data_IF_159998764132
#
_entry.id   IF_159998764132
#
_cell.length_a   1.000
_cell.length_b   1.000
_cell.length_c   1.000
_cell.angle_alpha   90.00
_cell.angle_beta   90.00
_cell.angle_gamma   90.00
#
_symmetry.space_group_name_H-M   'P 1'
#
loop_
_entity.id
_entity.type
_entity.pdbx_description
1 polymer ?
#
# COMPACT_ATOMS: atom_id res chain seq x y z
N UNK A 1 -19.80 41.41 12.30
CA UNK A 1 -18.34 40.94 12.06
C UNK A 1 -18.06 39.32 11.79
N UNK A 2 -19.57 38.47 11.57
CA UNK A 2 -19.55 37.09 11.34
C UNK A 2 -19.54 36.90 9.58
N UNK A 3 -19.68 36.97 8.88
CA UNK A 3 -19.54 37.31 7.96
C UNK A 3 -17.77 36.89 7.24
N UNK A 4 -17.00 38.07 7.41
CA UNK A 4 -15.79 38.23 7.67
C UNK A 4 -15.02 36.97 7.37
N UNK A 5 -15.58 36.50 8.93
CA UNK A 5 -14.64 35.04 9.35
C UNK A 5 -14.92 33.68 8.73
N UNK A 6 -16.45 34.09 8.09
CA UNK A 6 -17.01 32.59 7.48
C UNK A 6 -16.20 32.50 6.31
N UNK A 7 -16.07 33.53 5.18
CA UNK A 7 -15.35 33.43 4.12
C UNK A 7 -13.95 33.33 4.34
N UNK A 8 -13.03 33.87 5.21
CA UNK A 8 -11.56 33.33 5.38
C UNK A 8 -11.66 31.99 5.50
N UNK A 9 -12.67 31.28 6.55
CA UNK A 9 -12.63 29.99 6.88
C UNK A 9 -12.61 29.23 4.90
N UNK A 10 -13.17 29.30 4.98
CA UNK A 10 -14.02 29.30 3.72
C UNK A 10 -12.59 28.66 2.68
N UNK A 11 -11.59 29.83 2.49
CA UNK A 11 -10.99 30.19 1.40
C UNK A 11 -9.43 29.24 1.99
N UNK A 12 -9.56 29.79 3.56
CA UNK A 12 -8.21 28.49 4.84
C UNK A 12 -8.62 27.21 3.68
N UNK A 13 -9.96 26.81 3.99
CA UNK A 13 -10.38 24.90 3.94
C UNK A 13 -10.47 24.45 2.14
N UNK A 14 -10.52 25.17 1.45
CA UNK A 14 -9.92 25.57 0.09
C UNK A 14 -8.72 25.51 -0.15
N UNK A 15 -8.03 26.02 0.30
CA UNK A 15 -6.16 26.19 -0.09
C UNK A 15 -5.79 24.80 0.96
N UNK A 16 -6.50 24.28 1.97
CA UNK A 16 -5.66 23.12 2.75
C UNK A 16 -6.35 21.51 1.58
N UNK A 17 -7.38 21.93 1.43
CA UNK A 17 -8.38 20.66 0.26
C UNK A 17 -7.15 20.90 -1.39
N UNK A 18 -6.73 22.31 -1.71
CA UNK A 18 -6.30 22.05 -3.01
C UNK A 18 -4.80 20.93 -3.07
N UNK A 19 -3.86 21.81 -1.70
CA UNK A 19 -2.91 21.18 -1.18
C UNK A 19 -2.67 19.77 -0.89
N UNK A 20 -3.30 19.46 -0.44
CA UNK A 20 -3.88 17.92 0.31
C UNK A 20 -3.92 17.41 -1.09
N UNK A 21 -5.07 17.65 -2.18
CA UNK A 21 -5.12 17.25 -3.83
C UNK A 21 -4.03 16.94 -4.21
N UNK A 22 -2.53 18.24 -4.47
CA UNK A 22 -1.58 18.25 -4.80
C UNK A 22 -0.36 17.04 -4.41
N UNK A 23 -0.72 17.15 -3.23
CA UNK A 23 0.72 16.41 -2.05
C UNK A 23 0.34 14.96 -2.43
N UNK A 24 -1.07 14.56 -2.30
CA UNK A 24 -1.57 13.36 -2.57
C UNK A 24 -1.86 12.49 -4.01
N UNK A 25 -0.98 12.00 -4.74
CA UNK A 25 -1.38 11.99 -6.27
C UNK A 25 -2.43 10.38 -6.68
N UNK A 26 -3.02 10.25 -7.03
CA UNK A 26 -3.59 8.78 -7.54
C UNK A 26 -2.59 7.82 -7.93
N UNK A 27 -3.32 6.69 -7.59
CA UNK A 27 -2.43 5.39 -7.76
C UNK A 27 -1.11 5.27 -7.00
N UNK A 28 -0.92 6.44 -6.33
CA UNK A 28 0.54 6.39 -5.48
C UNK A 28 0.33 6.89 -4.34
N UNK A 29 1.37 6.58 -3.35
CA UNK A 29 1.22 7.17 -2.22
C UNK A 29 2.07 8.52 -2.06
N UNK A 30 1.28 9.14 -1.43
CA UNK A 30 1.82 10.88 -1.07
C UNK A 30 2.42 11.00 0.11
N UNK A 31 1.71 10.74 1.06
CA UNK A 31 2.38 11.01 2.67
C UNK A 31 2.58 9.77 3.05
N UNK A 32 3.14 9.50 4.01
CA UNK A 32 4.04 8.51 4.30
C UNK A 32 4.97 8.89 5.32
N UNK A 33 4.03 8.09 6.70
CA UNK A 33 5.20 8.29 8.08
C UNK A 33 4.68 6.89 8.85
N UNK A 34 5.27 6.59 9.94
CA UNK A 34 4.56 5.43 10.84
C UNK A 34 3.62 5.55 11.52
N UNK A 35 2.60 4.16 10.82
CA UNK A 35 1.51 4.40 10.94
C UNK A 35 -0.03 5.32 10.25
N UNK A 36 0.70 5.85 10.18
CA UNK A 36 -0.28 6.98 8.66
C UNK A 36 0.53 7.28 7.51
N UNK A 37 -0.49 6.18 6.60
CA UNK A 37 0.10 6.75 5.09
C UNK A 37 -1.17 7.10 4.34
N UNK A 38 -1.30 7.54 3.20
CA UNK A 38 -2.04 8.37 2.06
C UNK A 38 -1.89 7.60 1.01
N UNK A 39 -2.51 7.20 0.21
CA UNK A 39 -2.42 5.83 -0.95
C UNK A 39 -3.48 6.51 -1.59
N UNK A 40 -3.67 6.82 -3.04
CA UNK A 40 -4.70 7.20 -4.25
C UNK A 40 -5.82 7.76 -3.10
N UNK A 41 -5.16 9.05 -2.31
CA UNK A 41 -5.97 9.85 -1.05
C UNK A 41 -6.67 9.94 -0.14
N UNK A 42 -6.45 8.43 -0.16
CA UNK A 42 -7.23 7.40 0.85
C UNK A 42 -6.15 7.80 2.10
N UNK A 43 -6.44 8.30 3.37
CA UNK A 43 -5.49 8.00 4.53
C UNK A 43 -5.80 7.03 5.41
N UNK A 44 -4.87 6.18 5.26
CA UNK A 44 -4.76 4.75 6.08
C UNK A 44 -4.20 4.69 7.32
N UNK A 45 -4.61 4.42 8.31
CA UNK A 45 -3.95 4.50 9.41
C UNK A 45 -4.37 3.44 10.33
N UNK A 46 -3.34 2.89 11.46
CA UNK A 46 -3.71 1.51 12.01
C UNK A 46 -3.78 -0.06 11.49
N UNK A 47 -4.47 0.31 10.37
CA UNK A 47 -4.18 -1.37 9.63
C UNK A 47 -2.96 -1.42 8.60
N UNK A 48 -3.07 -2.50 8.61
CA UNK A 48 -1.83 -2.98 7.41
C UNK A 48 -2.52 -3.37 6.18
N UNK A 49 -2.13 -2.90 5.22
CA UNK A 49 -2.70 -2.79 3.75
C UNK A 49 -2.12 -3.67 2.60
N UNK A 50 -2.42 -4.15 1.90
CA UNK A 50 -2.38 -4.68 0.65
C UNK A 50 -2.89 -4.08 -0.74
N UNK A 51 -2.33 -3.76 -1.74
CA UNK A 51 -2.52 -2.84 -2.96
C UNK A 51 -2.66 -3.63 -4.41
N UNK A 52 -3.15 -4.44 -4.44
CA UNK A 52 -3.04 -5.17 -5.90
C UNK A 52 -2.42 -4.72 -7.02
N UNK A 53 -2.44 -5.71 -8.51
CA UNK A 53 -1.47 -5.00 -9.30
C UNK A 53 -2.71 -4.25 -10.10
N UNK A 54 -3.99 -4.04 -10.12
CA UNK A 54 -4.59 -2.91 -10.70
C UNK A 54 -5.15 -1.89 -9.79
N UNK A 55 -4.25 -1.41 -8.54
CA UNK A 55 -4.07 -0.64 -7.69
C UNK A 55 -5.38 -0.51 -6.35
N UNK A 56 -6.07 -1.06 -6.19
CA UNK A 56 -6.95 -1.34 -5.70
C UNK A 56 -6.10 -1.73 -3.99
N UNK A 57 -7.22 -0.95 -3.26
CA UNK A 57 -6.51 -0.95 -1.69
C UNK A 57 -7.30 -1.77 -1.08
N UNK A 58 -7.26 -2.89 -0.12
CA UNK A 58 -7.34 -3.60 0.65
C UNK A 58 -6.80 -3.41 2.17
N UNK A 59 -7.59 -3.20 3.11
CA UNK A 59 -7.13 -3.18 4.81
C UNK A 59 -7.09 -4.66 5.53
N UNK A 60 -5.92 -4.76 5.54
CA UNK A 60 -6.14 -5.86 6.48
C UNK A 60 -5.48 -5.94 8.23
N UNK A 61 -5.68 -7.48 8.61
CA UNK A 61 -5.61 -7.47 10.02
C UNK A 61 -4.00 -7.69 10.12
N UNK A 62 -3.82 -7.94 11.62
CA UNK A 62 -2.23 -7.89 12.27
C UNK A 62 -1.49 -8.90 11.11
N UNK A 63 -0.92 -8.45 9.94
CA UNK A 63 -0.05 -9.82 9.11
C UNK A 63 1.30 -10.55 10.15
N UNK A 64 1.59 -9.90 11.25
CA UNK A 64 2.58 -10.91 12.26
C UNK A 64 1.77 -12.05 12.66
N UNK A 65 0.42 -12.57 12.79
CA UNK A 65 -0.36 -13.75 12.60
C UNK A 65 0.13 -14.50 11.84
N UNK A 66 1.07 -15.38 12.06
CA UNK A 66 0.72 -16.63 10.64
C UNK A 66 -0.38 -17.14 9.77
N UNK A 67 -1.36 -17.33 10.79
CA UNK A 67 -2.89 -17.28 10.44
C UNK A 67 -3.44 -16.70 9.60
N UNK A 68 -3.10 -15.27 9.58
CA UNK A 68 -3.95 -14.17 9.18
C UNK A 68 -3.17 -13.98 7.14
N UNK A 69 -1.45 -14.76 7.18
CA UNK A 69 -1.45 -14.55 6.52
C UNK A 69 -1.17 -15.41 5.27
N UNK A 70 -1.78 -16.42 5.46
CA UNK A 70 -2.58 -17.77 4.81
C UNK A 70 -4.30 -17.63 4.80
N UNK A 71 -4.64 -16.76 5.37
CA UNK A 71 -6.17 -16.13 5.06
C UNK A 71 -5.89 -14.94 3.86
N UNK A 72 -5.13 -14.31 4.31
CA UNK A 72 -4.75 -13.18 3.31
C UNK A 72 -4.58 -13.71 2.19
N UNK A 73 -3.24 -14.88 2.20
CA UNK A 73 -2.95 -15.40 0.62
C UNK A 73 -4.31 -15.83 0.08
N UNK A 74 -5.19 -16.87 0.53
CA UNK A 74 -6.29 -17.19 0.11
C UNK A 74 -7.25 -16.39 -0.23
N UNK A 75 -7.60 -15.59 0.34
CA UNK A 75 -8.62 -14.47 0.04
C UNK A 75 -8.15 -13.33 -1.66
N UNK A 76 -7.00 -13.10 -1.82
CA UNK A 76 -6.87 -12.35 -2.92
C UNK A 76 -5.82 -13.24 -3.93
N UNK A 77 -5.26 -14.16 -3.58
CA UNK A 77 -4.18 -14.65 -4.76
C UNK A 77 -4.99 -16.15 -5.14
N UNK A 78 -5.51 -16.51 -4.94
CA UNK A 78 -6.48 -18.00 -4.69
C UNK A 78 -7.42 -17.80 -6.15
N UNK A 79 -7.92 -17.09 -6.52
CA UNK A 79 -8.54 -16.49 -7.66
C UNK A 79 -7.51 -15.88 -8.87
N UNK A 80 -6.58 -15.29 -8.14
CA UNK A 80 -5.44 -14.48 -9.51
C UNK A 80 -5.21 -15.22 -10.44
N UNK A 81 -5.22 -14.64 -11.67
CA UNK A 81 -4.78 -15.29 -12.45
C UNK A 81 -3.90 -14.31 -13.31
N UNK A 82 -2.42 -14.60 -13.43
CA UNK A 82 -1.50 -13.93 -13.95
C UNK A 82 -1.93 -13.75 -15.63
N UNK A 83 -2.75 -13.52 -16.24
CA UNK A 83 -2.75 -13.53 -18.16
C UNK A 83 -1.61 -12.98 -18.35
N UNK A 84 -0.67 -12.69 -18.57
CA UNK A 84 0.63 -12.35 -18.59
C UNK A 84 1.38 -13.37 -19.04
N UNK A 85 1.90 -14.47 -20.05
CA UNK A 85 2.35 -15.27 -19.90
C UNK A 85 3.97 -14.96 -19.86
N UNK A 86 4.93 -15.45 -19.05
CA UNK A 86 6.25 -15.31 -18.69
C UNK A 86 6.51 -13.92 -18.31
N UNK A 87 5.67 -12.93 -17.66
CA UNK A 87 6.04 -12.10 -17.02
C UNK A 87 5.74 -12.00 -15.41
N UNK A 88 5.98 -12.26 -14.33
CA UNK A 88 6.37 -11.68 -13.31
C UNK A 88 5.90 -10.10 -12.89
N UNK A 89 5.14 -10.59 -11.80
CA UNK A 89 4.98 -9.53 -10.92
C UNK A 89 5.16 -8.97 -9.82
N UNK A 90 5.95 -7.97 -9.75
CA UNK A 90 6.40 -7.59 -8.68
C UNK A 90 5.63 -7.29 -7.65
N UNK A 91 5.97 -7.92 -6.23
CA UNK A 91 5.00 -8.01 -4.85
C UNK A 91 5.99 -7.23 -4.12
N UNK A 92 6.15 -6.38 -3.70
CA UNK A 92 7.04 -5.79 -2.86
C UNK A 92 5.74 -5.23 -1.58
N UNK A 93 7.24 -6.35 -0.66
CA UNK A 93 6.97 -6.47 0.48
C UNK A 93 7.56 -5.91 1.68
N UNK A 94 6.53 -4.80 2.61
CA UNK A 94 7.33 -3.96 3.60
C UNK A 94 7.09 -4.22 5.24
N UNK A 95 8.11 -4.69 5.51
CA UNK A 95 8.41 -5.35 7.01
C UNK A 95 7.75 -4.62 8.35
N UNK A 96 7.58 -3.02 7.77
CA UNK A 96 7.55 -1.97 9.49
C UNK A 96 8.35 -1.06 8.60
N UNK A 97 8.52 -0.04 9.51
CA UNK A 97 8.97 1.05 9.38
C UNK A 97 11.03 1.00 10.28
N UNK A 98 10.26 0.84 11.23
CA UNK A 98 11.60 1.02 12.34
C UNK A 98 11.81 -0.12 12.78
N UNK A 99 12.04 -1.02 12.50
CA UNK A 99 13.10 -2.54 13.29
C UNK A 99 12.30 -3.27 14.27
N UNK A 100 11.17 -2.78 14.24
CA UNK A 100 10.56 -2.92 16.40
C UNK A 100 9.17 -3.58 15.50
N UNK A 101 8.92 -5.36 15.71
CA UNK A 101 8.12 -5.98 15.03
C UNK A 101 8.05 -5.76 13.93
N UNK A 102 9.37 -6.99 13.27
CA UNK A 102 9.01 -7.06 11.31
C UNK A 102 8.42 -7.98 10.93
N UNK A 103 7.25 -7.90 10.20
CA UNK A 103 6.65 -9.05 9.70
C UNK A 103 7.28 -9.70 8.89
N UNK A 104 7.56 -10.99 9.30
CA UNK A 104 8.52 -11.87 8.32
C UNK A 104 7.49 -12.88 7.76
N UNK A 105 7.30 -12.60 6.07
CA UNK A 105 6.66 -13.59 5.14
C UNK A 105 7.20 -15.16 5.69
N UNK A 106 5.90 -16.38 5.46
CA UNK A 106 6.38 -17.61 5.86
C UNK A 106 7.14 -17.65 4.44
N UNK A 107 7.88 -18.74 4.26
CA UNK A 107 8.39 -19.16 3.36
C UNK A 107 7.27 -20.30 2.14
N UNK A 108 6.09 -20.74 2.72
CA UNK A 108 5.38 -20.98 2.08
C UNK A 108 4.66 -20.13 0.88
N UNK A 109 4.11 -18.86 1.99
CA UNK A 109 3.52 -18.07 1.47
C UNK A 109 4.21 -17.02 0.48
N UNK A 110 5.55 -17.45 0.38
CA UNK A 110 6.59 -16.68 -0.60
C UNK A 110 6.28 -17.71 -1.80
N UNK A 111 6.30 -19.16 -1.50
CA UNK A 111 6.26 -20.16 -2.41
C UNK A 111 4.74 -20.19 -3.33
N UNK A 112 3.89 -20.11 -2.74
CA UNK A 112 2.66 -19.92 -3.40
C UNK A 112 2.65 -18.79 -4.05
N UNK A 113 2.73 -17.36 -3.62
CA UNK A 113 2.91 -16.13 -4.35
C UNK A 113 4.00 -16.38 -5.81
N UNK A 114 5.14 -16.95 -5.89
CA UNK A 114 5.95 -17.57 -6.87
C UNK A 114 5.11 -18.50 -7.75
N UNK A 115 4.56 -19.17 -7.71
CA UNK A 115 3.47 -19.99 -8.30
C UNK A 115 2.47 -19.26 -8.74
N UNK A 116 1.75 -18.34 -8.59
CA UNK A 116 0.69 -17.83 -8.73
C UNK A 116 1.23 -16.15 -10.09
N UNK A 117 2.32 -16.49 -10.32
CA UNK A 117 3.66 -15.42 -11.15
C UNK A 117 3.93 -14.00 -10.81
N UNK A 118 3.94 -14.09 -8.92
CA UNK A 118 4.56 -12.72 -7.99
C UNK A 118 5.76 -12.87 -8.28
N UNK A 119 6.74 -12.32 -8.24
CA UNK A 119 8.17 -11.95 -7.80
C UNK A 119 8.29 -11.25 -6.14
N UNK A 120 7.89 -12.01 -5.43
CA UNK A 120 8.25 -11.15 -3.72
C UNK A 120 9.42 -10.87 -3.52
N UNK A 121 9.42 -9.31 -3.19
CA UNK A 121 10.97 -8.95 -2.77
C UNK A 121 10.84 -8.28 -0.73
N UNK A 122 11.25 -8.38 -0.18
CA UNK A 122 10.80 -8.55 1.19
C UNK A 122 11.95 -6.94 1.32
N UNK A 123 11.32 -5.87 1.84
CA UNK A 123 12.60 -4.99 2.35
C UNK A 123 11.78 -3.69 3.19
N UNK A 124 11.96 -2.58 3.75
CA UNK A 124 11.59 -1.99 5.16
C UNK A 124 10.28 -1.50 4.36
N UNK A 125 9.32 -0.90 4.74
CA UNK A 125 8.31 -0.63 4.74
C UNK A 125 8.42 0.62 3.15
N UNK A 126 9.48 1.60 3.85
CA UNK A 126 9.43 2.77 3.09
C UNK A 126 10.27 2.68 1.73
N UNK A 127 11.38 1.66 1.67
CA UNK A 127 11.98 1.12 0.26
C UNK A 127 10.63 0.37 -0.42
N UNK A 128 9.60 -0.45 -0.03
CA UNK A 128 8.96 -0.77 -0.42
C UNK A 128 8.18 -0.09 -1.44
N UNK A 129 7.23 1.20 -0.32
CA UNK A 129 6.54 2.51 -0.80
C UNK A 129 7.31 2.71 -2.01
N UNK A 130 8.80 3.18 -1.41
CA UNK A 130 9.06 3.93 -2.52
C UNK A 130 9.80 2.65 -4.27
N UNK A 131 9.77 2.08 -4.37
CA UNK A 131 9.71 1.02 -5.22
C UNK A 131 8.21 0.85 -6.25
N UNK A 132 7.50 0.85 -5.21
CA UNK A 132 5.87 0.89 -5.97
C UNK A 132 5.32 1.95 -6.42
N UNK A 133 5.66 3.28 -6.33
CA UNK A 133 5.85 4.33 -6.53
C UNK A 133 6.42 4.61 -7.90
N UNK A 134 7.58 4.00 -7.53
CA UNK A 134 8.66 4.08 -9.28
C UNK A 134 8.15 3.46 -10.38
N UNK A 135 7.47 2.16 -10.43
CA UNK A 135 6.91 1.28 -11.04
C UNK A 135 5.60 2.11 -11.41
N UNK A 136 4.72 2.77 -10.81
CA UNK A 136 3.06 2.82 -10.44
C UNK A 136 3.41 3.95 -11.72
N UNK A 137 4.13 4.76 -11.30
CA UNK A 137 4.19 6.15 -12.00
C UNK A 137 5.00 5.61 -13.51
N UNK A 138 5.35 4.41 -13.69
CA UNK A 138 5.72 4.03 -15.30
C UNK A 138 4.63 3.28 -15.68
N UNK A 139 3.60 3.36 -14.76
CA UNK A 139 2.40 2.69 -15.36
C UNK A 139 2.86 1.18 -15.25
N UNK A 140 3.06 0.87 -15.00
CA UNK A 140 3.91 -0.84 -14.60
C UNK A 140 2.87 -1.35 -13.88
N UNK A 141 2.76 -2.13 -14.14
CA UNK A 141 1.44 -3.61 -12.74
C UNK A 141 2.47 -3.96 -11.89
N UNK A 142 2.71 -4.02 -10.71
CA UNK A 142 2.83 -4.27 -9.01
C UNK A 142 1.81 -4.06 -7.77
N UNK A 143 2.44 -5.19 -6.90
CA UNK A 143 1.58 -5.21 -6.15
C UNK A 143 2.65 -4.99 -4.96
N UNK A 144 1.92 -4.70 -3.37
CA UNK A 144 2.13 -4.22 -2.85
C UNK A 144 1.79 -4.22 -1.81
N UNK A 145 2.71 -5.50 -0.25
CA UNK A 145 1.89 -5.78 0.74
C UNK A 145 2.35 -4.74 1.72
N UNK A 146 2.01 -4.26 2.85
CA UNK A 146 2.44 -2.99 4.04
C UNK A 146 2.54 -3.44 5.45
N UNK A 147 3.19 -3.90 6.13
CA UNK A 147 3.21 -3.66 7.71
C UNK A 147 3.12 -2.34 8.09
N UNK A 148 2.19 -1.94 9.03
CA UNK A 148 2.15 -0.20 9.13
C UNK A 148 2.44 -0.14 10.84
N UNK A 149 2.72 -0.66 11.34
CA UNK A 149 2.61 -0.73 13.01
C UNK A 149 3.45 -2.12 13.56
#
# INVERSE_FOLDING_TARGET
MDWLWKHKLVLVLGIVAVAYWFYNPADRFGYVRKGLIVYNRIPVAFFDCYIDPDGKLFLESDLSVPNNQNYWFEQHFSNYQNHTPNTAIPLYIGTGFDGAKQFHPNEEMLRKCRIRGFEPAIMSSGAAITRFNGLRQQQKKCALLLKLH
#
